data_IF_320946438037
#
_entry.id   IF_320946438037
#
_cell.length_a   1.000
_cell.length_b   1.000
_cell.length_c   1.000
_cell.angle_alpha   90.00
_cell.angle_beta   90.00
_cell.angle_gamma   90.00
#
_symmetry.space_group_name_H-M   'P 1'
#
loop_
_entity.id
_entity.type
_entity.pdbx_description
1 polymer ?
#
# COMPACT_ATOMS: atom_id res chain seq x y z
N UNK A 1 7.51 1.88 7.75
CA UNK A 1 6.29 1.72 6.56
C UNK A 1 7.23 1.09 5.60
N UNK A 2 5.69 0.22 4.85
CA UNK A 2 6.36 -0.95 3.68
C UNK A 2 6.61 -0.03 2.48
N UNK A 3 7.92 -0.62 2.57
CA UNK A 3 8.91 -0.16 1.13
C UNK A 3 8.98 -0.68 -0.50
N UNK A 4 8.43 -1.64 -0.42
CA UNK A 4 8.14 -2.69 -1.34
C UNK A 4 7.30 -2.24 -2.66
N UNK A 5 6.42 -1.46 -2.23
CA UNK A 5 5.22 -0.99 -2.83
C UNK A 5 4.87 0.66 -2.96
N UNK A 6 5.97 1.51 -3.27
CA UNK A 6 5.81 2.76 -3.03
C UNK A 6 4.57 3.37 -3.79
N UNK A 7 4.71 3.23 -5.52
CA UNK A 7 4.06 3.55 -6.37
C UNK A 7 2.45 2.99 -6.37
N UNK A 8 2.40 1.93 -6.29
CA UNK A 8 0.97 0.77 -5.70
C UNK A 8 0.25 2.01 -4.51
N UNK A 9 0.67 2.17 -3.26
CA UNK A 9 0.49 2.95 -2.30
C UNK A 9 -0.03 4.21 -2.68
N UNK A 10 0.77 4.99 -3.37
CA UNK A 10 0.26 6.04 -3.75
C UNK A 10 -1.33 5.91 -4.83
N UNK A 11 -0.98 5.06 -5.80
CA UNK A 11 -2.26 4.90 -6.54
C UNK A 11 -3.38 4.48 -6.17
N UNK A 12 -3.13 3.42 -4.74
CA UNK A 12 -4.50 3.36 -3.93
C UNK A 12 -4.89 4.62 -3.08
N UNK A 13 -4.42 5.32 -2.71
CA UNK A 13 -4.26 6.84 -2.07
C UNK A 13 -5.45 7.06 -3.00
N UNK A 14 -5.19 7.40 -4.02
CA UNK A 14 -5.17 8.69 -4.86
C UNK A 14 -6.57 7.88 -4.88
N UNK A 15 -7.12 6.86 -5.34
CA UNK A 15 -8.17 5.76 -6.05
C UNK A 15 -8.99 5.30 -5.04
N UNK A 16 -8.38 5.55 -3.67
CA UNK A 16 -9.41 5.14 -2.40
C UNK A 16 -9.44 5.97 -1.51
N UNK A 17 -10.43 6.58 -1.24
CA UNK A 17 -10.12 7.30 0.19
C UNK A 17 -10.22 6.49 1.69
N UNK A 18 -11.07 5.76 1.47
CA UNK A 18 -10.69 4.99 2.99
C UNK A 18 -9.90 4.11 2.83
N UNK A 19 -8.47 3.82 1.81
CA UNK A 19 -6.94 3.89 2.01
C UNK A 19 -6.24 5.09 2.51
N UNK A 20 -6.51 5.62 1.88
CA UNK A 20 -5.51 7.17 2.32
C UNK A 20 -6.29 7.10 4.42
N UNK A 21 -7.49 7.28 4.71
CA UNK A 21 -7.81 7.39 5.80
C UNK A 21 -7.10 6.53 7.01
N UNK A 22 -7.07 5.09 6.14
CA UNK A 22 -6.31 3.64 7.09
C UNK A 22 -5.15 3.99 7.20
N UNK A 23 -4.15 4.92 6.26
CA UNK A 23 -2.95 4.90 6.57
C UNK A 23 -3.04 6.05 7.17
N UNK A 24 -3.20 7.05 7.35
CA UNK A 24 -3.16 8.56 8.54
C UNK A 24 -3.74 8.13 10.09
N UNK A 25 -4.77 6.59 9.89
CA UNK A 25 -5.13 6.22 10.52
C UNK A 25 -3.63 5.45 11.44
N UNK A 26 -3.13 4.57 10.73
CA UNK A 26 -1.75 3.94 10.95
C UNK A 26 -0.46 5.10 11.55
N UNK A 27 -0.35 5.84 10.64
CA UNK A 27 0.33 6.72 11.35
C UNK A 27 0.44 7.45 12.63
N UNK A 28 -1.20 7.83 12.56
CA UNK A 28 -1.59 8.25 14.00
C UNK A 28 -1.53 7.69 15.65
N UNK A 29 -1.52 6.05 15.45
CA UNK A 29 -1.18 5.31 16.05
C UNK A 29 -0.50 5.09 16.36
N UNK A 30 0.92 5.21 15.34
CA UNK A 30 2.40 4.69 16.10
C UNK A 30 3.26 6.05 16.46
N UNK A 31 2.33 7.41 16.28
CA UNK A 31 2.99 8.44 17.62
C UNK A 31 2.34 8.07 18.30
N UNK A 32 1.51 7.99 18.92
CA UNK A 32 0.51 7.61 20.03
C UNK A 32 1.31 6.40 21.16
N UNK A 33 1.59 5.50 20.27
CA UNK A 33 2.35 4.14 21.07
C UNK A 33 3.53 5.12 21.36
N UNK A 34 4.36 6.22 20.63
CA UNK A 34 5.93 6.49 20.65
C UNK A 34 5.87 7.64 21.90
N UNK A 35 4.61 8.54 21.08
CA UNK A 35 4.00 9.18 22.93
C UNK A 35 3.68 8.20 23.63
N UNK A 36 2.96 7.49 24.13
CA UNK A 36 3.01 6.54 25.29
C UNK A 36 4.36 5.68 25.92
N UNK A 37 5.01 5.17 24.82
CA UNK A 37 6.40 4.83 25.18
C UNK A 37 7.62 5.79 25.99
N UNK A 38 7.56 7.16 25.72
CA UNK A 38 8.31 7.96 26.21
C UNK A 38 7.63 8.18 27.46
N UNK A 39 6.72 8.64 27.81
CA UNK A 39 6.03 8.36 29.35
C UNK A 39 6.49 7.56 30.49
N UNK A 40 7.02 6.51 29.49
CA UNK A 40 7.62 5.29 30.70
C UNK A 40 6.93 5.07 31.78
N UNK A 41 5.49 4.87 31.39
CA UNK A 41 4.75 4.68 32.80
C UNK A 41 4.11 3.20 32.62
N UNK A 42 4.45 1.79 33.93
CA UNK A 42 4.28 0.82 34.12
C UNK A 42 2.18 0.73 33.68
N UNK A 43 1.67 1.47 34.02
CA UNK A 43 0.32 1.47 33.93
C UNK A 43 -0.33 1.69 32.94
N UNK A 44 0.51 1.72 31.57
CA UNK A 44 0.42 2.27 29.75
C UNK A 44 1.34 1.01 29.16
N UNK A 45 1.80 0.35 29.46
CA UNK A 45 2.18 -0.97 29.47
C UNK A 45 0.96 -1.93 28.28
N UNK A 46 -0.18 -1.93 28.99
CA UNK A 46 -1.87 -2.88 28.44
C UNK A 46 -2.52 -1.64 27.61
N UNK A 47 -2.02 -0.45 27.53
CA UNK A 47 -2.74 0.92 26.66
C UNK A 47 -1.77 0.60 25.25
N UNK A 48 -0.38 0.53 24.99
CA UNK A 48 0.52 0.29 24.02
C UNK A 48 0.41 -1.19 23.42
N UNK A 49 0.03 -2.24 24.26
CA UNK A 49 -0.54 -3.49 23.63
C UNK A 49 -1.36 -3.61 23.13
N UNK A 50 -2.58 -2.82 23.80
CA UNK A 50 -3.56 -2.68 22.70
C UNK A 50 -3.73 -1.70 21.79
N UNK A 51 -2.81 -0.62 21.69
CA UNK A 51 -2.50 0.01 20.54
C UNK A 51 -1.79 -0.98 19.57
N UNK A 52 -0.87 -1.54 20.20
CA UNK A 52 0.11 -2.39 18.67
C UNK A 52 -1.11 -2.85 18.26
N UNK A 53 -1.80 -3.66 19.12
CA UNK A 53 -2.87 -4.62 18.14
C UNK A 53 -3.98 -4.01 17.14
N UNK A 54 -4.64 -2.90 17.45
CA UNK A 54 -4.80 -2.07 16.78
C UNK A 54 -4.10 -1.44 15.61
N UNK A 55 -2.85 -1.63 15.81
CA UNK A 55 -1.75 -0.90 14.30
C UNK A 55 -2.19 -2.07 13.91
N UNK A 56 -1.67 -3.35 14.35
CA UNK A 56 -1.28 -4.36 13.45
C UNK A 56 -3.12 -4.81 13.16
N UNK A 57 -4.13 -4.90 13.35
CA UNK A 57 -5.29 -4.92 12.22
C UNK A 57 -5.57 -3.74 11.32
N UNK A 58 -5.33 -2.28 10.97
CA UNK A 58 -4.85 -1.32 10.04
C UNK A 58 -4.05 -1.84 9.22
N UNK A 59 -2.83 -2.51 9.52
CA UNK A 59 -1.96 -3.06 8.85
C UNK A 59 -2.49 -4.09 7.85
N UNK A 60 -3.32 -5.14 8.96
CA UNK A 60 -3.98 -6.25 7.97
C UNK A 60 -5.05 -5.68 6.94
N UNK A 61 -5.71 -4.87 7.57
CA UNK A 61 -6.78 -4.12 6.80
C UNK A 61 -6.19 -3.53 5.49
N UNK A 62 -5.16 -2.76 5.24
CA UNK A 62 -4.50 -2.11 4.46
C UNK A 62 -3.76 -2.97 3.43
N UNK A 63 -2.80 -4.23 4.05
CA UNK A 63 -2.95 -5.07 3.42
C UNK A 63 -3.59 -6.30 2.57
N UNK A 64 -4.82 -6.38 2.98
CA UNK A 64 -5.79 -7.12 2.08
C UNK A 64 -6.08 -5.93 0.90
N UNK A 65 -6.50 -4.86 1.49
CA UNK A 65 -6.58 -3.88 0.49
C UNK A 65 -5.78 -3.53 -0.82
N UNK A 66 -4.53 -4.08 -0.47
CA UNK A 66 -3.34 -3.89 -1.21
C UNK A 66 -3.21 -5.25 -2.07
N UNK A 67 -3.61 -6.44 -1.83
CA UNK A 67 -3.85 -7.81 -2.00
C UNK A 67 -4.98 -7.73 -2.99
N UNK A 68 -6.16 -7.04 -2.84
CA UNK A 68 -7.15 -6.95 -3.34
C UNK A 68 -6.55 -6.30 -5.07
N UNK A 69 -6.31 -5.44 -4.83
CA UNK A 69 -5.74 -4.12 -6.02
C UNK A 69 -4.71 -5.09 -6.62
N UNK A 70 -4.08 -5.86 -6.12
CA UNK A 70 -2.16 -6.41 -6.71
C UNK A 70 -2.90 -7.38 -7.93
N UNK A 71 -3.68 -8.19 -7.95
CA UNK A 71 -3.99 -8.94 -9.41
C UNK A 71 -4.56 -8.35 -9.82
N UNK A 72 -5.30 -7.34 -9.80
CA UNK A 72 -5.46 -5.88 -10.59
C UNK A 72 -4.73 -5.00 -11.64
N UNK A 73 -3.72 -5.21 -10.30
CA UNK A 73 -1.98 -4.04 -10.50
C UNK A 73 -1.57 -4.95 -11.66
N UNK A 74 -1.37 -5.98 -11.26
CA UNK A 74 -0.39 -7.07 -12.06
C UNK A 74 -0.81 -7.38 -13.07
N UNK A 75 -1.88 -7.21 -13.82
CA UNK A 75 -2.95 -7.71 -14.82
C UNK A 75 -2.66 -6.36 -15.80
N UNK A 76 -2.99 -5.34 -14.98
CA UNK A 76 -2.48 -3.70 -15.18
C UNK A 76 -1.43 -3.62 -16.02
N UNK A 77 -0.28 -3.43 -15.48
CA UNK A 77 1.07 -3.61 -15.79
C UNK A 77 1.25 -5.14 -16.96
N UNK A 78 1.26 -6.31 -16.69
CA UNK A 78 1.02 -7.13 -17.37
C UNK A 78 0.44 -6.88 -18.94
N UNK A 79 -0.46 -6.29 -19.13
CA UNK A 79 -1.47 -5.97 -20.57
C UNK A 79 -1.02 -4.35 -20.82
N UNK A 80 0.19 -3.43 -20.07
CA UNK A 80 0.96 -2.23 -20.60
C UNK A 80 2.08 -3.29 -21.30
N UNK A 81 2.57 -3.91 -20.95
CA UNK A 81 3.98 -4.28 -21.44
C UNK A 81 3.53 -5.32 -22.24
N UNK A 82 2.58 -5.81 -22.12
CA UNK A 82 1.46 -6.52 -23.76
C UNK A 82 1.57 -6.10 -24.76
N UNK A 83 0.86 -4.25 -24.21
CA UNK A 83 0.44 -3.98 -25.08
C UNK A 83 1.58 -3.11 -26.32
N UNK A 84 2.27 -2.85 -24.97
CA UNK A 84 3.54 -2.19 -26.00
C UNK A 84 4.44 -2.99 -26.69
N UNK A 85 4.56 -4.12 -26.29
CA UNK A 85 5.62 -5.54 -27.42
C UNK A 85 4.76 -5.68 -28.60
N UNK A 86 2.96 -5.49 -28.30
CA UNK A 86 2.46 -5.46 -29.51
C UNK A 86 2.69 -4.56 -30.96
N UNK A 87 2.29 -3.16 -30.37
CA UNK A 87 2.61 -2.16 -30.97
C UNK A 87 3.97 -2.25 -31.41
N UNK A 88 5.09 -2.43 -30.67
CA UNK A 88 6.51 -2.61 -31.42
C UNK A 88 6.37 -3.95 -32.24
N UNK A 89 5.99 -4.53 -32.38
CA UNK A 89 5.86 -5.89 -33.22
C UNK A 89 5.25 -5.41 -34.78
N UNK A 90 3.72 -4.58 -34.44
CA UNK A 90 3.32 -4.09 -35.60
C UNK A 90 4.08 -2.81 -36.07
N UNK A 91 4.85 -2.09 -35.88
CA UNK A 91 5.97 -1.16 -36.30
C UNK A 91 6.99 -1.23 -37.02
N UNK A 92 6.84 -3.36 -37.29
CA UNK A 92 8.01 -3.87 -38.18
C UNK A 92 7.58 -3.94 -39.04
N UNK A 93 6.34 -3.38 -39.76
CA UNK A 93 6.13 -3.82 -41.39
C UNK A 93 5.51 -2.84 -41.86
N UNK A 94 7.19 -2.05 -42.31
CA UNK A 94 7.06 -1.75 -44.06
C UNK A 94 8.51 -0.47 -44.40
N UNK A 95 9.28 -1.65 -44.87
CA UNK A 95 9.79 -0.86 -46.46
C UNK A 95 10.12 -2.04 -46.68
N UNK A 96 10.19 -2.93 -47.92
CA UNK A 96 10.23 -2.78 -49.09
C UNK A 96 12.06 -2.31 -49.83
N UNK A 97 12.45 -3.36 -50.16
CA UNK A 97 11.81 -3.84 -51.64
C UNK A 97 12.81 -4.63 -52.19
#
# INVERSE_FOLDING_TARGET
MFTEYPEQIKQLRARDKRFDYLCDKHSTLDAEIQALLNRKSPSLQLEIEQLKKQKLRVKEELYAMLQQALPELELKQQKNYMSLQTLAQSAGIRLRA
#
